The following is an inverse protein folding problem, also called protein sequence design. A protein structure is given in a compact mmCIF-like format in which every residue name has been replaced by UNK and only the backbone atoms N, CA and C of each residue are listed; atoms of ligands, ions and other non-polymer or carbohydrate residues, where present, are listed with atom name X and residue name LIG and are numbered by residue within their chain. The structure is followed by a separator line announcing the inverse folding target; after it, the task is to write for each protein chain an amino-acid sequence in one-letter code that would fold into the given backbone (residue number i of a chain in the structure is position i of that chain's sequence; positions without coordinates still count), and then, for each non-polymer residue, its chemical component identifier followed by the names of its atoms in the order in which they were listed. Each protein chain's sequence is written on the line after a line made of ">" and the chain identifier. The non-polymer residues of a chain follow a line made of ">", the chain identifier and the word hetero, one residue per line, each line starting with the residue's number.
data_IF_769650310572
#
_entry.id   IF_769650310572
#
_cell.length_a   1.000
_cell.length_b   1.000
_cell.length_c   1.000
_cell.angle_alpha   90.00
_cell.angle_beta   90.00
_cell.angle_gamma   90.00
#
_symmetry.space_group_name_H-M   'P 1'
#
loop_
_entity.id
_entity.type
_entity.pdbx_description
1 polymer ?
#
# COMPACT_ATOMS: atom_id res chain seq x y z
N UNK A 1 -16.99 20.99 47.95
CA UNK A 1 -16.11 20.87 45.61
C UNK A 1 -16.38 20.18 45.15
N UNK A 2 -17.16 20.02 44.34
CA UNK A 2 -17.48 19.11 43.31
C UNK A 2 -16.62 19.43 42.30
N UNK A 3 -15.41 18.61 42.17
CA UNK A 3 -14.64 18.96 40.77
C UNK A 3 -15.61 18.39 39.52
N UNK A 4 -15.69 18.80 38.76
CA UNK A 4 -16.19 18.36 37.39
C UNK A 4 -15.48 18.06 36.41
N UNK A 5 -15.21 16.69 36.10
CA UNK A 5 -14.45 15.80 34.98
C UNK A 5 -15.00 16.78 33.93
N UNK A 6 -14.37 17.71 33.31
CA UNK A 6 -14.52 17.93 31.81
C UNK A 6 -13.76 16.72 30.97
N UNK A 7 -14.52 15.95 30.24
CA UNK A 7 -14.53 14.72 29.80
C UNK A 7 -13.93 15.21 28.35
N UNK A 8 -12.70 15.87 27.98
CA UNK A 8 -12.68 16.31 27.14
C UNK A 8 -12.52 14.86 25.88
N UNK A 9 -12.81 15.04 25.06
CA UNK A 9 -12.77 14.02 23.83
C UNK A 9 -11.79 14.70 22.75
N UNK A 10 -10.39 13.77 23.12
CA UNK A 10 -9.44 14.33 22.22
C UNK A 10 -9.82 13.82 20.92
N UNK A 11 -10.10 14.21 19.71
CA UNK A 11 -10.31 13.86 18.44
C UNK A 11 -9.23 13.81 18.20
N UNK A 12 -8.68 12.53 17.80
CA UNK A 12 -7.28 11.84 16.67
C UNK A 12 -7.68 12.15 15.80
N UNK A 13 -6.97 13.84 15.08
CA UNK A 13 -6.84 14.23 13.85
C UNK A 13 -5.55 14.10 13.13
N UNK A 14 -5.25 12.72 12.80
CA UNK A 14 -4.81 12.18 11.67
C UNK A 14 -4.64 11.42 11.09
N UNK A 15 -5.26 11.02 10.19
CA UNK A 15 -5.39 10.52 8.86
C UNK A 15 -6.76 10.95 7.76
N UNK A 16 -7.26 12.12 8.11
CA UNK A 16 -8.29 12.51 7.08
C UNK A 16 -7.83 12.77 5.91
N UNK A 17 -6.97 12.57 5.07
CA UNK A 17 -6.46 13.23 3.90
C UNK A 17 -6.45 11.38 2.70
N UNK A 18 -6.72 10.03 3.25
CA UNK A 18 -6.74 9.28 2.38
C UNK A 18 -8.43 8.93 2.61
N UNK A 19 -9.20 9.69 1.65
CA UNK A 19 -10.43 8.80 1.72
C UNK A 19 -10.84 7.85 1.17
N UNK A 20 -9.77 7.20 0.47
CA UNK A 20 -10.37 5.61 -0.07
C UNK A 20 -11.03 5.16 0.44
N UNK A 21 -11.64 4.27 -0.28
CA UNK A 21 -12.86 3.68 0.17
C UNK A 21 -13.17 2.03 -0.39
N UNK A 22 -13.02 1.06 0.42
CA UNK A 22 -12.88 -0.11 0.23
C UNK A 22 -14.39 -0.57 0.68
N UNK A 23 -15.27 -1.20 -0.17
CA UNK A 23 -16.89 -1.98 -0.34
C UNK A 23 -16.42 -3.29 -0.19
N UNK A 24 -16.95 -4.07 1.17
CA UNK A 24 -17.08 -5.74 1.45
C UNK A 24 -17.84 -5.95 1.58
N UNK A 25 -18.41 -7.06 1.07
CA UNK A 25 -19.76 -7.48 1.06
C UNK A 25 -20.69 -6.42 1.52
N UNK A 26 -20.91 -5.76 0.52
CA UNK A 26 -22.19 -4.45 0.72
C UNK A 26 -21.82 -3.99 1.61
N UNK A 27 -20.66 -3.66 2.71
CA UNK A 27 -20.24 -2.19 3.71
C UNK A 27 -19.25 -1.70 3.32
N UNK A 28 -19.53 -0.45 3.07
CA UNK A 28 -18.35 0.49 2.89
C UNK A 28 -17.12 0.38 3.99
N UNK A 29 -15.78 1.18 4.04
CA UNK A 29 -14.54 0.61 4.90
C UNK A 29 -13.90 1.84 4.02
N UNK A 30 -14.13 3.23 5.17
CA UNK A 30 -12.86 3.94 4.57
C UNK A 30 -11.41 4.19 5.29
N UNK A 31 -10.81 4.24 4.57
CA UNK A 31 -9.44 4.46 4.94
C UNK A 31 -8.02 4.65 4.01
N UNK A 32 -6.81 4.20 3.66
CA UNK A 32 -5.94 4.03 3.02
C UNK A 32 -5.55 2.59 2.30
N UNK A 33 -5.38 2.29 1.04
CA UNK A 33 -5.26 1.41 0.33
C UNK A 33 -3.74 1.07 0.60
N UNK A 34 -3.71 0.13 1.05
CA UNK A 34 -1.81 -0.65 1.52
C UNK A 34 -1.14 -1.01 0.21
N UNK A 35 -2.39 -1.62 -0.29
CA UNK A 35 -1.26 -2.91 -1.33
C UNK A 35 -2.12 -3.76 -1.80
N UNK A 36 -1.68 -4.99 -2.70
CA UNK A 36 -2.62 -6.13 -2.78
C UNK A 36 -1.69 -7.42 -3.21
N UNK A 37 -2.01 -8.51 -2.76
CA UNK A 37 -1.02 -9.66 -2.80
C UNK A 37 -1.31 -10.68 -2.63
N UNK A 38 -1.48 -11.54 -3.20
CA UNK A 38 -1.85 -13.42 -3.27
C UNK A 38 -3.35 -13.01 -3.19
N UNK A 39 -3.87 -12.63 -3.80
CA UNK A 39 -5.71 -12.31 -3.55
C UNK A 39 -6.06 -11.80 -2.51
N UNK A 40 -5.39 -11.23 -1.93
CA UNK A 40 -6.06 -10.27 -0.54
C UNK A 40 -5.59 -8.87 -0.56
N UNK A 41 -6.48 -7.82 -0.24
CA UNK A 41 -6.30 -6.23 -0.22
C UNK A 41 -5.73 -6.12 1.39
N UNK A 42 -4.95 -5.42 1.10
CA UNK A 42 -4.04 -4.30 2.39
C UNK A 42 -4.43 -3.52 2.24
N UNK A 43 -5.49 -2.45 3.40
CA UNK A 43 -6.58 -1.83 3.65
C UNK A 43 -6.53 -1.39 5.16
N UNK A 44 -5.50 -0.02 5.18
CA UNK A 44 -5.30 0.72 6.82
C UNK A 44 -6.77 1.59 6.63
N UNK A 45 -7.94 1.43 7.88
CA UNK A 45 -9.10 2.36 7.91
C UNK A 45 -8.69 3.44 8.30
N UNK A 46 -9.66 4.46 8.80
CA UNK A 46 -9.56 5.66 9.17
C UNK A 46 -9.48 5.74 10.73
N UNK A 47 -9.48 4.38 10.84
CA UNK A 47 -9.89 3.90 12.62
C UNK A 47 -8.59 3.26 13.33
N UNK A 48 -7.94 3.49 12.32
CA UNK A 48 -5.98 3.11 12.30
C UNK A 48 -6.06 1.56 12.59
N UNK A 49 -7.19 0.75 12.11
CA UNK A 49 -7.33 -0.61 12.02
C UNK A 49 -6.61 -1.05 10.92
N UNK A 50 -5.78 -2.36 11.03
CA UNK A 50 -5.55 -2.99 9.71
C UNK A 50 -6.66 -4.17 8.85
N UNK A 51 -6.76 -3.71 8.10
CA UNK A 51 -7.76 -4.97 7.49
C UNK A 51 -6.93 -5.93 5.96
N UNK A 52 -7.14 -6.83 6.11
CA UNK A 52 -6.73 -8.11 4.69
C UNK A 52 -7.93 -8.81 4.37
N UNK A 53 -8.63 -8.07 3.28
CA UNK A 53 -9.78 -9.22 2.81
C UNK A 53 -9.78 -9.52 1.51
N UNK A 54 -9.99 -10.61 1.42
CA UNK A 54 -10.00 -11.56 0.33
C UNK A 54 -10.31 -10.56 -1.11
N UNK A 55 -10.19 -10.95 -2.18
CA UNK A 55 -10.74 -10.17 -3.38
C UNK A 55 -11.88 -10.41 -3.71
N UNK A 56 -12.66 -11.86 -3.68
CA UNK A 56 -13.74 -12.28 -3.58
C UNK A 56 -14.84 -11.53 -2.97
N UNK A 57 -14.37 -11.02 -1.70
CA UNK A 57 -15.02 -10.38 -0.47
C UNK A 57 -15.34 -8.96 -1.09
N UNK A 58 -14.45 -8.59 -2.05
CA UNK A 58 -13.98 -6.74 -2.10
C UNK A 58 -15.41 -6.62 -3.26
N UNK A 59 -15.86 -5.56 -3.21
CA UNK A 59 -16.98 -5.26 -5.20
C UNK A 59 -16.45 -4.52 -5.65
N UNK A 60 -16.12 -3.05 -4.69
CA UNK A 60 -15.24 -2.18 -5.30
C UNK A 60 -14.00 -1.42 -4.39
N UNK A 61 -13.62 -0.52 -5.09
CA UNK A 61 -12.58 0.25 -4.24
C UNK A 61 -12.30 1.61 -4.99
N UNK A 62 -12.82 2.85 -3.92
CA UNK A 62 -12.24 3.92 -4.80
C UNK A 62 -10.94 4.43 -3.92
N UNK A 63 -10.39 5.22 -5.10
CA UNK A 63 -9.00 5.90 -4.13
C UNK A 63 -9.76 7.38 -4.63
N UNK A 64 -8.90 7.91 -3.54
CA UNK A 64 -9.19 9.57 -3.29
C UNK A 64 -8.56 10.60 -4.39
N UNK A 65 -7.23 9.79 -4.63
CA UNK A 65 -5.81 10.39 -4.99
C UNK A 65 -5.83 8.94 -5.92
N UNK A 66 -5.72 9.21 -7.22
CA UNK A 66 -4.60 8.26 -7.75
C UNK A 66 -3.42 7.98 -7.38
N UNK A 67 -2.49 6.88 -7.36
CA UNK A 67 -1.01 6.45 -6.53
C UNK A 67 -0.95 5.90 -7.57
N UNK A 68 0.87 6.04 -7.72
CA UNK A 68 1.49 5.44 -8.64
C UNK A 68 1.79 4.00 -7.89
N UNK A 69 1.91 3.35 -9.13
CA UNK A 69 1.99 1.53 -8.67
C UNK A 69 2.52 0.98 -9.46
N UNK A 70 3.58 0.34 -9.00
CA UNK A 70 3.89 -1.32 -9.84
C UNK A 70 2.80 -2.53 -9.38
N UNK A 71 2.50 -3.19 -10.61
CA UNK A 71 2.20 -4.90 -10.14
C UNK A 71 2.77 -5.80 -11.26
N UNK A 72 2.65 -7.29 -10.17
CA UNK A 72 3.14 -8.39 -11.19
C UNK A 72 1.94 -9.03 -11.60
N UNK A 73 2.19 -9.45 -12.51
CA UNK A 73 1.10 -10.84 -12.86
C UNK A 73 1.16 -12.34 -12.43
N UNK A 74 0.53 -13.34 -12.69
CA UNK A 74 0.58 -14.32 -12.43
C UNK A 74 1.82 -15.20 -13.52
N UNK A 75 1.49 -14.47 -14.40
CA UNK A 75 2.32 -15.04 -15.91
C UNK A 75 3.82 -14.44 -15.71
N UNK A 76 4.21 -13.89 -14.90
CA UNK A 76 5.60 -13.33 -14.79
C UNK A 76 5.85 -12.02 -15.27
N UNK A 77 4.80 -11.00 -15.90
CA UNK A 77 4.70 -10.13 -16.35
C UNK A 77 4.58 -8.92 -14.96
N UNK A 78 5.60 -8.09 -15.22
CA UNK A 78 5.81 -6.87 -13.83
C UNK A 78 5.40 -5.52 -14.87
N UNK A 79 4.78 -5.06 -14.43
CA UNK A 79 5.11 -3.32 -14.64
C UNK A 79 4.72 -2.19 -13.86
N UNK A 80 5.50 -1.43 -14.11
CA UNK A 80 5.81 -0.03 -13.60
C UNK A 80 5.41 1.12 -14.01
N UNK A 81 5.29 2.01 -12.95
CA UNK A 81 5.15 3.68 -12.94
C UNK A 81 3.52 3.84 -13.79
N UNK A 82 2.87 2.66 -13.26
CA UNK A 82 1.41 2.98 -13.31
C UNK A 82 0.75 4.08 -12.57
N UNK A 83 -0.65 4.03 -12.93
CA UNK A 83 -1.07 4.81 -12.00
C UNK A 83 -2.71 4.14 -11.71
N UNK A 84 -2.67 3.40 -10.12
CA UNK A 84 -3.62 3.37 -9.90
C UNK A 84 -4.86 3.92 -9.56
N UNK A 85 -6.10 3.08 -10.31
CA UNK A 85 -7.25 3.97 -10.35
C UNK A 85 -8.11 4.25 -9.32
N UNK A 86 -8.24 2.51 -9.29
CA UNK A 86 -9.44 1.92 -8.37
C UNK A 86 -9.48 0.11 -8.57
N UNK A 87 -10.43 0.23 -8.48
CA UNK A 87 -11.21 -1.48 -8.82
C UNK A 87 -12.52 -1.79 -8.64
N UNK A 88 -12.77 -2.25 -9.22
CA UNK A 88 -14.66 -2.22 -9.70
C UNK A 88 -14.34 -3.91 -10.36
N UNK A 89 -15.62 -4.63 -9.72
CA UNK A 89 -16.00 -6.03 -9.72
C UNK A 89 -14.75 -6.94 -10.82
N UNK A 90 -14.20 -6.80 -9.97
CA UNK A 90 -13.00 -8.16 -9.72
C UNK A 90 -11.31 -7.48 -10.87
N UNK A 91 -11.46 -6.87 -11.22
CA UNK A 91 -10.86 -5.69 -11.68
C UNK A 91 -10.16 -4.31 -11.38
N UNK A 92 -8.73 -4.51 -11.04
CA UNK A 92 -8.09 -3.50 -11.32
C UNK A 92 -8.10 -2.60 -11.96
N UNK A 93 -7.76 -1.31 -11.86
CA UNK A 93 -8.17 -0.27 -13.28
C UNK A 93 -6.83 0.40 -12.73
N UNK A 94 -6.16 0.84 -13.99
CA UNK A 94 -5.01 1.71 -13.99
C UNK A 94 -4.65 2.39 -15.00
N UNK A 95 -4.06 3.68 -14.88
CA UNK A 95 -3.69 4.24 -16.22
C UNK A 95 -2.14 4.33 -16.43
N UNK A 96 -1.65 3.66 -18.23
CA UNK A 96 -0.57 3.75 -18.51
C UNK A 96 0.67 4.93 -18.38
N UNK A 97 1.56 4.56 -18.96
CA UNK A 97 2.27 5.85 -19.27
C UNK A 97 2.37 7.20 -19.91
N UNK A 98 1.17 6.35 -20.86
CA UNK A 98 0.36 7.70 -21.85
C UNK A 98 -1.28 7.48 -21.58
N UNK A 99 -1.28 7.78 -20.15
CA UNK A 99 -2.35 7.78 -19.27
C UNK A 99 -3.93 7.26 -19.88
N UNK A 100 -3.78 6.15 -21.03
CA UNK A 100 -4.08 5.20 -21.13
C UNK A 100 -4.40 4.25 -19.95
N UNK A 101 -6.37 4.18 -20.21
CA UNK A 101 -7.00 3.06 -18.83
C UNK A 101 -6.83 1.55 -19.37
N UNK A 102 -6.00 1.01 -18.46
CA UNK A 102 -5.57 -0.50 -18.69
C UNK A 102 -6.42 -1.02 -17.57
N UNK A 103 -7.29 -1.77 -17.58
CA UNK A 103 -8.04 -2.84 -16.70
C UNK A 103 -7.68 -4.56 -16.97
N UNK A 104 -7.10 -4.63 -15.36
CA UNK A 104 -6.38 -6.16 -14.80
C UNK A 104 -7.29 -6.97 -14.20
N UNK A 105 -7.98 -7.94 -14.75
CA UNK A 105 -8.65 -8.75 -13.91
C UNK A 105 -7.91 -9.43 -12.91
N UNK A 106 -8.19 -8.97 -11.33
CA UNK A 106 -7.70 -9.57 -10.15
C UNK A 106 -7.06 -10.84 -10.16
N UNK A 107 -7.59 -11.86 -10.97
CA UNK A 107 -7.39 -13.45 -10.66
C UNK A 107 -5.75 -13.45 -11.44
N UNK A 108 -5.45 -12.50 -12.58
CA UNK A 108 -4.23 -12.20 -13.42
C UNK A 108 -2.79 -11.66 -12.30
N UNK A 109 -3.57 -10.93 -11.39
CA UNK A 109 -2.96 -9.78 -10.72
C UNK A 109 -1.87 -10.93 -9.18
N UNK A 110 -0.92 -11.03 -9.17
CA UNK A 110 -0.23 -11.38 -7.93
C UNK A 110 -0.05 -10.04 -6.79
N UNK A 111 0.58 -9.33 -7.23
CA UNK A 111 1.05 -8.24 -6.22
C UNK A 111 0.64 -6.74 -6.81
N UNK A 112 0.40 -5.75 -5.92
CA UNK A 112 0.55 -4.66 -6.39
C UNK A 112 1.08 -4.06 -5.39
N UNK A 113 2.40 -3.37 -5.53
CA UNK A 113 3.17 -2.76 -4.45
C UNK A 113 2.55 -0.74 -5.31
N UNK A 114 2.23 0.13 -4.11
CA UNK A 114 3.00 0.83 -4.39
C UNK A 114 3.82 2.40 -3.97
N UNK A 115 3.99 2.59 -4.91
CA UNK A 115 5.08 3.67 -4.81
C UNK A 115 4.48 5.30 -4.70
N UNK A 116 5.07 5.63 -3.46
CA UNK A 116 5.10 6.91 -2.92
C UNK A 116 6.32 7.77 -3.55
N UNK A 117 6.02 9.07 -4.48
CA UNK A 117 6.73 9.37 -5.65
C UNK A 117 7.12 10.54 -4.44
N UNK A 118 8.29 9.77 -3.11
CA UNK A 118 8.62 10.45 -2.51
C UNK A 118 9.85 11.54 -3.28
N UNK A 119 10.28 12.27 -3.41
CA UNK A 119 11.67 13.20 -4.77
C UNK A 119 12.28 12.93 -4.08
N UNK A 120 12.97 12.03 -3.73
CA UNK A 120 13.97 11.65 -2.78
C UNK A 120 14.36 10.07 -3.28
N UNK A 121 15.59 9.53 -4.39
CA UNK A 121 15.72 8.49 -4.84
C UNK A 121 15.69 7.57 -3.81
N UNK A 122 15.55 6.00 -4.27
CA UNK A 122 16.06 5.15 -3.77
C UNK A 122 15.21 4.77 -2.01
N UNK A 123 13.90 4.85 -1.72
CA UNK A 123 13.31 4.12 -0.38
C UNK A 123 12.11 2.62 -0.61
N UNK A 124 12.55 1.78 -0.48
CA UNK A 124 11.45 0.72 -1.02
C UNK A 124 10.70 0.86 0.55
N UNK A 125 9.52 0.46 -0.01
CA UNK A 125 8.69 1.05 1.30
C UNK A 125 9.32 -0.22 2.93
N UNK A 126 9.07 0.36 4.15
CA UNK A 126 9.61 -0.13 4.88
C UNK A 126 8.41 -1.37 5.52
N UNK A 127 8.53 -2.59 5.85
CA UNK A 127 7.56 -3.34 5.75
C UNK A 127 8.03 -3.73 7.04
N UNK A 128 6.65 -4.10 7.87
CA UNK A 128 6.84 -4.66 9.35
C UNK A 128 7.33 -6.06 9.33
N UNK A 129 7.77 -7.36 10.41
CA UNK A 129 7.97 -8.25 10.30
C UNK A 129 6.74 -9.65 9.78
N UNK A 130 5.53 -8.62 9.00
CA UNK A 130 4.17 -9.46 8.77
C UNK A 130 4.34 -9.08 7.32
N UNK A 131 5.25 -8.08 6.50
CA UNK A 131 5.08 -7.99 5.42
C UNK A 131 4.70 -6.58 4.88
N UNK A 132 4.41 -5.61 5.76
CA UNK A 132 3.10 -4.51 5.41
C UNK A 132 3.87 -3.38 5.70
N UNK A 133 4.02 -2.52 4.88
CA UNK A 133 4.27 -0.85 4.91
C UNK A 133 3.88 -0.32 6.35
N UNK A 134 4.70 0.80 6.95
CA UNK A 134 4.39 1.34 8.24
C UNK A 134 3.69 2.52 7.53
N UNK A 135 2.92 3.05 7.76
CA UNK A 135 1.98 4.05 7.36
C UNK A 135 3.08 5.45 7.77
N UNK A 136 2.93 6.32 6.96
CA UNK A 136 3.63 7.13 7.33
C UNK A 136 3.30 8.56 8.77
N UNK A 137 3.90 8.37 9.75
CA UNK A 137 2.89 9.19 11.06
C UNK A 137 3.94 9.90 10.97
N UNK A 138 2.90 11.11 11.03
CA UNK A 138 3.44 12.67 11.66
C UNK A 138 3.64 12.10 13.34
N UNK A 139 5.19 12.35 13.62
CA UNK A 139 5.28 12.31 15.16
C UNK A 139 5.00 13.57 15.84
N UNK A 140 4.79 14.83 14.81
CA UNK A 140 4.42 15.88 15.76
C UNK A 140 3.09 16.38 15.89
N UNK A 141 2.55 15.56 15.05
CA UNK A 141 0.95 15.51 15.20
C UNK A 141 0.08 14.59 16.48
N UNK A 142 1.05 14.49 17.32
CA UNK A 142 0.15 13.82 18.82
C UNK A 142 -0.07 14.79 19.53
N UNK A 143 -0.85 15.88 19.63
CA UNK A 143 -1.22 17.15 20.59
C UNK A 143 -1.95 16.28 21.82
N UNK A 144 -1.86 17.12 22.90
CA UNK A 144 -2.49 17.10 24.24
C UNK A 144 -1.65 16.61 25.51
N UNK A 145 -2.54 16.30 26.77
CA UNK A 145 -1.57 15.68 27.91
C UNK A 145 -1.41 14.26 27.83
N UNK A 146 -0.06 13.95 26.99
CA UNK A 146 0.10 12.48 26.84
C UNK A 146 0.43 12.09 28.09
N UNK A 147 0.23 10.60 28.17
CA UNK A 147 0.39 9.89 29.54
C UNK A 147 1.90 9.22 29.54
N UNK A 148 2.43 8.87 30.29
CA UNK A 148 3.79 8.67 30.51
C UNK A 148 4.00 7.68 29.34
N UNK A 149 3.26 6.28 29.46
CA UNK A 149 3.92 5.24 28.33
C UNK A 149 3.52 5.91 26.80
N UNK A 150 2.03 6.60 26.74
CA UNK A 150 2.22 7.32 25.27
C UNK A 150 3.60 7.78 25.06
N UNK A 151 4.07 9.18 26.00
CA UNK A 151 4.97 10.12 25.78
C UNK A 151 6.24 9.05 25.45
N UNK A 152 6.70 8.20 25.78
CA UNK A 152 7.57 7.03 25.84
C UNK A 152 7.40 6.43 24.70
N UNK A 153 6.74 6.25 24.02
CA UNK A 153 6.43 5.30 23.15
C UNK A 153 6.61 6.53 21.49
N UNK A 154 6.14 7.43 22.00
CA UNK A 154 6.23 8.76 20.95
C UNK A 154 7.96 8.87 21.27
N UNK A 155 8.26 9.14 21.80
CA UNK A 155 9.68 9.40 22.01
C UNK A 155 10.72 8.66 21.30
N UNK A 156 10.14 7.35 21.60
CA UNK A 156 10.85 5.97 21.12
C UNK A 156 10.95 5.89 19.56
N UNK A 157 9.55 6.48 18.89
CA UNK A 157 9.14 5.77 17.54
C UNK A 157 10.13 7.33 17.26
N UNK A 158 9.82 8.74 17.30
CA UNK A 158 10.71 9.74 17.02
C UNK A 158 12.29 9.41 16.71
N UNK A 159 12.90 8.87 17.82
CA UNK A 159 14.15 8.45 17.88
C UNK A 159 14.26 7.37 16.59
N UNK A 160 13.44 6.14 16.63
CA UNK A 160 13.73 5.49 15.66
C UNK A 160 13.38 6.12 14.34
N UNK A 161 12.74 7.07 14.22
CA UNK A 161 12.14 7.74 12.78
C UNK A 161 13.67 8.49 12.34
N UNK A 162 14.27 8.89 13.24
CA UNK A 162 14.86 9.93 12.84
C UNK A 162 16.28 9.16 12.60
N UNK A 163 16.94 8.37 13.31
CA UNK A 163 18.24 7.24 13.40
C UNK A 163 18.12 6.29 11.51
N UNK A 164 17.07 5.77 11.17
CA UNK A 164 16.55 5.84 9.94
C UNK A 164 16.40 6.76 9.00
N UNK A 165 15.99 7.47 9.03
CA UNK A 165 16.03 9.09 8.01
C UNK A 165 17.65 9.59 7.98
N UNK A 166 18.33 9.85 8.84
CA UNK A 166 19.81 10.00 9.24
C UNK A 166 20.93 9.00 8.40
N UNK A 167 20.22 7.86 8.56
CA UNK A 167 21.37 6.55 8.09
C UNK A 167 20.74 6.40 6.42
N UNK A 168 19.72 6.96 5.93
CA UNK A 168 19.21 7.00 4.40
C UNK A 168 19.34 8.46 3.75
N UNK A 169 19.71 9.76 4.58
CA UNK A 169 20.35 11.05 3.97
C UNK A 169 22.41 10.46 3.97
N UNK A 170 22.44 9.81 5.01
CA UNK A 170 23.85 9.43 4.70
C UNK A 170 24.33 8.45 3.43
N UNK A 171 23.31 7.57 3.56
CA UNK A 171 23.44 6.68 2.30
C UNK A 171 23.50 7.00 0.86
N UNK A 172 22.15 7.71 1.13
CA UNK A 172 22.35 8.78 -0.68
C UNK A 172 23.20 9.65 -0.72
N UNK A 173 24.07 10.42 0.43
CA UNK A 173 25.11 10.87 -0.11
C UNK A 173 26.76 10.29 0.05
N UNK A 174 26.51 8.94 0.27
CA UNK A 174 27.49 8.42 -0.23
C UNK A 174 27.47 7.99 -1.62
N UNK A 175 26.25 7.50 -2.24
CA UNK A 175 26.20 7.28 -3.83
C UNK A 175 26.29 8.53 -4.33
N UNK A 176 26.20 9.29 -4.44
CA UNK A 176 26.23 10.93 -5.10
C UNK A 176 27.71 11.31 -4.68
N UNK A 177 28.70 10.96 -3.94
CA UNK A 177 30.01 10.98 -3.89
C UNK A 177 30.24 9.70 -4.55
N UNK A 178 30.29 8.14 -4.71
CA UNK A 178 30.56 7.65 -5.50
C UNK A 178 30.79 7.80 -6.57
N UNK A 179 29.38 8.21 -7.41
CA UNK A 179 29.08 8.75 -8.98
C UNK A 179 29.92 9.51 -9.56
N UNK A 180 30.66 10.32 -8.62
CA UNK A 180 31.99 11.30 -9.32
C UNK A 180 33.57 10.41 -9.08
N UNK A 181 33.01 9.49 -8.38
CA UNK A 181 34.80 8.78 -8.12
C UNK A 181 34.63 7.15 -9.49
N UNK A 182 35.98 7.07 -9.50
CA UNK A 182 36.00 6.18 -10.74
C UNK A 182 37.48 5.22 -10.10
N UNK A 183 37.59 3.79 -10.90
CA UNK A 183 38.51 3.23 -10.56
C UNK A 183 38.27 2.69 -9.43
N UNK A 184 39.55 2.01 -8.77
CA UNK A 184 39.77 1.40 -7.18
C UNK A 184 39.12 1.97 -5.94
N UNK A 185 38.99 3.90 -6.41
CA UNK A 185 37.98 4.74 -5.27
C UNK A 185 36.31 4.45 -5.43
N UNK A 186 35.65 4.11 -6.76
CA UNK A 186 34.43 4.05 -6.94
C UNK A 186 33.93 2.57 -6.21
N UNK A 187 35.00 1.42 -6.23
CA UNK A 187 34.83 0.00 -5.97
C UNK A 187 34.86 -0.13 -4.15
N UNK A 188 35.46 1.10 -3.46
CA UNK A 188 35.49 1.28 -2.30
C UNK A 188 34.25 1.46 -1.75
N UNK A 189 34.07 2.80 -2.28
CA UNK A 189 32.73 3.22 -1.78
C UNK A 189 31.53 1.86 -2.19
N UNK A 190 31.25 1.41 -3.78
CA UNK A 190 30.32 0.15 -3.91
C UNK A 190 30.39 -0.61 -2.55
N UNK A 191 31.56 -1.33 -1.61
CA UNK A 191 31.58 -2.00 -1.08
C UNK A 191 31.20 -1.49 0.09
N UNK A 192 31.57 -0.35 0.56
CA UNK A 192 30.96 0.53 1.75
C UNK A 192 29.59 0.49 1.75
N UNK A 193 28.58 0.43 0.35
CA UNK A 193 27.47 0.61 0.46
C UNK A 193 26.78 -0.40 0.53
N UNK A 194 27.56 -1.57 -0.07
CA UNK A 194 27.41 -3.16 0.42
C UNK A 194 27.08 -3.38 1.41
N UNK A 195 28.12 -3.07 2.20
CA UNK A 195 28.45 -3.16 3.79
C UNK A 195 27.03 -2.59 4.62
N UNK A 196 26.95 -1.30 4.24
CA UNK A 196 25.85 -0.63 5.04
C UNK A 196 23.82 -1.15 4.59
N UNK A 197 24.21 -1.70 3.64
CA UNK A 197 22.91 -2.42 3.31
C UNK A 197 22.35 -3.54 4.54
N UNK A 198 23.56 -4.32 5.65
CA UNK A 198 23.42 -5.11 6.48
C UNK A 198 23.00 -3.96 7.77
N UNK A 199 22.98 -2.85 7.87
CA UNK A 199 23.10 -2.01 9.03
C UNK A 199 22.00 -1.49 8.55
N UNK A 200 21.05 -1.33 7.58
CA UNK A 200 19.94 -0.95 7.01
C UNK A 200 18.98 -1.77 8.04
N UNK A 201 18.68 -2.70 8.13
CA UNK A 201 17.92 -4.01 8.70
C UNK A 201 17.31 -3.75 10.36
N UNK A 202 18.16 -3.30 10.84
CA UNK A 202 18.08 -3.56 12.42
C UNK A 202 17.51 -2.03 12.50
N UNK A 203 18.04 -1.37 12.01
CA UNK A 203 17.23 0.34 11.87
C UNK A 203 15.97 0.12 11.06
N UNK A 204 15.41 -0.76 10.21
CA UNK A 204 13.88 -1.10 10.03
C UNK A 204 13.07 -1.98 10.63
N UNK A 205 13.81 -2.62 11.54
CA UNK A 205 13.70 -3.87 12.64
C UNK A 205 13.07 -2.36 13.66
N UNK A 206 13.87 -1.60 14.24
CA UNK A 206 13.88 -0.92 15.16
C UNK A 206 12.70 0.34 14.99
N UNK A 207 12.47 0.50 14.03
CA UNK A 207 10.88 1.77 13.67
C UNK A 207 10.08 1.23 13.57
N UNK A 208 9.84 -0.68 13.10
CA UNK A 208 8.92 -1.25 12.87
C UNK A 208 8.30 -1.31 14.50
N UNK A 209 9.65 -1.84 15.33
CA UNK A 209 9.28 -2.36 17.09
C UNK A 209 8.40 -1.14 17.56
N UNK A 210 9.14 0.06 17.46
CA UNK A 210 8.82 1.59 18.37
C UNK A 210 7.02 2.17 17.41
N UNK A 211 6.94 1.53 16.42
CA UNK A 211 5.58 1.89 15.44
C UNK A 211 4.81 1.00 16.32
N UNK A 212 4.86 -0.41 16.34
CA UNK A 212 4.25 -0.89 17.27
C UNK A 212 3.44 -0.71 18.77
N UNK A 213 4.74 -0.41 19.26
CA UNK A 213 4.72 0.25 20.70
C UNK A 213 3.91 1.41 20.49
N UNK A 214 4.37 3.02 19.73
CA UNK A 214 3.11 3.59 19.70
C UNK A 214 1.99 3.09 19.33
N UNK A 215 1.48 2.78 18.45
CA UNK A 215 -0.11 2.12 18.32
C UNK A 215 -0.34 1.24 19.57
N UNK A 216 0.51 0.51 19.86
CA UNK A 216 0.06 -0.16 21.13
C UNK A 216 -0.32 0.69 22.46
N UNK A 217 0.20 2.24 22.57
CA UNK A 217 -0.07 2.96 23.70
C UNK A 217 -1.05 4.09 23.42
N UNK A 218 -1.69 4.18 22.13
CA UNK A 218 -2.98 4.56 21.46
C UNK A 218 -4.14 3.68 21.49
N UNK A 219 -3.93 3.17 22.52
CA UNK A 219 -5.50 2.03 22.02
C UNK A 219 -7.08 2.62 21.91
N UNK A 220 -7.24 3.94 22.58
CA UNK A 220 -8.49 4.85 22.20
C UNK A 220 -8.91 5.11 20.78
N UNK A 221 -8.14 4.74 20.30
CA UNK A 221 -8.58 4.86 18.68
C UNK A 221 -10.05 3.53 18.78
N UNK A 222 -11.27 3.74 18.18
CA UNK A 222 -11.84 2.31 18.87
C UNK A 222 -11.96 1.59 18.47
N UNK A 223 -11.27 0.48 19.58
CA UNK A 223 -11.64 -0.85 19.33
C UNK A 223 -12.45 -1.59 19.74
N UNK A 224 -13.83 -1.52 18.95
CA UNK A 224 -15.12 -1.78 19.20
C UNK A 224 -15.21 -3.49 18.51
N UNK A 225 -14.82 -4.22 19.37
CA UNK A 225 -15.48 -6.16 19.80
C UNK A 225 -14.99 -6.79 18.52
N UNK A 226 -13.44 -7.27 18.50
CA UNK A 226 -13.62 -8.45 18.53
C UNK A 226 -14.90 -9.69 19.45
N UNK A 227 -16.04 -9.95 18.87
CA UNK A 227 -16.45 -11.34 19.28
C UNK A 227 -16.99 -12.35 18.30
N UNK A 228 -15.56 -13.19 18.15
CA UNK A 228 -16.40 -14.73 17.82
C UNK A 228 -17.68 -14.96 18.07
N UNK A 229 -18.38 -15.67 16.56
CA UNK A 229 -19.89 -16.38 16.74
C UNK A 229 -19.80 -17.63 17.83
N UNK A 230 -19.90 -17.18 18.96
CA UNK A 230 -20.47 -18.59 19.93
C UNK A 230 -21.80 -18.93 19.76
N UNK A 231 -21.68 -20.43 19.40
CA UNK A 231 -23.60 -21.08 19.49
C UNK A 231 -24.05 -20.61 21.43
N UNK A 232 -25.95 -20.95 20.97
CA UNK A 232 -26.32 -20.91 22.02
C UNK A 232 -26.82 -19.83 22.83
N UNK A 233 -28.65 -19.68 22.71
CA UNK A 233 -29.81 -20.03 22.27
C UNK A 233 -30.39 -19.17 22.23
N UNK A 234 -31.85 -19.79 21.90
CA UNK A 234 -32.78 -18.77 21.38
C UNK A 234 -33.40 -18.42 22.95
N UNK A 235 -34.21 -17.25 23.00
CA UNK A 235 -35.13 -16.41 24.25
C UNK A 235 -36.91 -16.85 23.51
N UNK A 236 -37.37 -16.86 24.07
CA UNK A 236 -39.22 -17.30 24.14
C UNK A 236 -40.35 -16.06 23.07
N UNK A 237 -41.14 -16.72 22.62
CA UNK A 237 -42.11 -16.18 21.81
C UNK A 237 -42.72 -15.14 23.15
N UNK A 238 -42.74 -13.90 22.94
CA UNK A 238 -44.07 -13.31 23.56
C UNK A 238 -44.92 -12.83 22.40
N UNK A 239 -46.66 -13.12 22.26
CA UNK A 239 -47.64 -13.02 21.55
C UNK A 239 -47.75 -11.72 21.50
N UNK A 240 -48.39 -10.70 20.02
CA UNK A 240 -49.41 -10.21 19.54
C UNK A 240 -48.93 -8.31 19.98
N UNK A 241 -49.14 -7.43 19.00
CA UNK A 241 -50.73 -7.39 18.32
C UNK A 241 -50.91 -6.90 17.12
N UNK A 242 -51.91 -7.09 15.84
CA UNK A 242 -52.24 -6.34 14.64
C UNK A 242 -52.44 -4.99 14.54
N UNK A 243 -52.31 -4.32 13.99
CA UNK A 243 -52.77 -2.86 13.05
C UNK A 243 -52.82 -2.59 11.93
N UNK A 244 -54.11 -2.72 11.25
CA UNK A 244 -54.37 -2.18 10.02
C UNK A 244 -53.68 -1.63 8.98
N UNK A 245 -54.14 -2.29 7.98
CA UNK A 245 -53.52 -1.41 6.50
C UNK A 245 -54.24 0.04 6.52
N UNK A 246 -53.57 1.08 5.74
CA UNK A 246 -54.32 1.87 5.13
C UNK A 246 -53.52 2.02 3.73
N UNK A 247 -54.28 2.06 2.49
CA UNK A 247 -54.00 1.64 1.21
C UNK A 247 -54.25 3.03 0.56
N UNK A 248 -53.45 3.60 0.54
CA UNK A 248 -53.49 5.29 -0.57
C UNK A 248 -53.02 4.74 -1.68
N UNK A 249 -53.24 5.17 -2.99
CA UNK A 249 -53.74 4.51 -4.47
C UNK A 249 -52.55 5.33 -5.14
N UNK A 250 -52.30 4.35 -6.52
CA UNK A 250 -51.71 4.71 -7.28
C UNK A 250 -51.90 6.48 -7.90
N UNK A 251 -50.97 7.02 -8.41
CA UNK A 251 -51.41 8.05 -9.76
C UNK A 251 -49.94 8.02 -10.70
N UNK A 252 -50.88 7.60 -11.66
CA UNK A 252 -50.40 7.38 -13.36
C UNK A 252 -49.25 8.75 -13.40
N UNK A 253 -47.99 8.83 -14.41
CA UNK A 253 -47.12 9.94 -14.48
C UNK A 253 -46.82 9.22 -15.89
N UNK A 254 -47.58 8.66 -17.27
CA UNK A 254 -47.33 9.44 -18.22
C UNK A 254 -46.24 9.63 -18.83
N UNK A 255 -45.73 8.75 -19.56
CA UNK A 255 -44.46 8.72 -20.73
C UNK A 255 -44.63 9.84 -21.40
N UNK A 256 -42.99 10.63 -22.29
CA UNK A 256 -42.69 11.48 -22.75
C UNK A 256 -41.12 10.92 -23.58
N UNK A 257 -41.72 10.59 -24.83
CA UNK A 257 -41.08 10.14 -25.68
C UNK A 257 -39.73 11.46 -26.39
N UNK A 258 -38.76 10.70 -26.72
CA UNK A 258 -37.80 12.07 -27.38
C UNK A 258 -36.82 11.11 -27.74
N UNK A 259 -37.02 10.56 -29.18
CA UNK A 259 -36.32 10.69 -30.47
C UNK A 259 -34.71 10.57 -30.32
N UNK A 260 -34.70 9.62 -30.69
CA UNK A 260 -33.49 8.83 -31.65
C UNK A 260 -33.16 10.40 -32.91
N UNK A 261 -31.90 10.30 -32.54
CA UNK A 261 -31.53 11.03 -34.03
C UNK A 261 -29.52 10.13 -34.01
N UNK A 262 -30.06 9.65 -35.44
CA UNK A 262 -29.25 8.80 -36.19
C UNK A 262 -27.66 9.76 -36.36
N UNK A 263 -26.27 9.63 -36.16
CA UNK A 263 -25.57 10.51 -36.37
C UNK A 263 -24.33 9.44 -37.44
N UNK A 264 -24.73 9.39 -38.27
CA UNK A 264 -23.87 9.16 -39.94
C UNK A 264 -22.35 8.58 -39.56
N UNK A 265 -21.86 7.35 -40.21
CA UNK A 265 -20.85 6.77 -39.94
C UNK A 265 -19.47 8.02 -41.13
N UNK A 266 -18.33 7.73 -40.23
CA UNK A 266 -17.10 8.40 -40.85
C UNK A 266 -16.24 7.49 -40.32
N UNK A 267 -15.80 7.17 -42.12
CA UNK A 267 -14.74 5.66 -42.17
C UNK A 267 -13.39 6.74 -42.08
N UNK A 268 -12.08 6.56 -41.50
CA UNK A 268 -11.02 7.23 -42.16
C UNK A 268 -10.47 5.82 -42.29
N UNK A 269 -9.69 5.89 -43.22
CA UNK A 269 -9.08 5.11 -44.60
C UNK A 269 -8.16 4.50 -43.57
N UNK A 270 -7.47 3.42 -43.29
CA UNK A 270 -6.45 2.72 -43.23
C UNK A 270 -5.20 2.51 -43.53
N UNK A 271 -4.27 3.10 -43.06
CA UNK A 271 -2.44 3.93 -43.61
C UNK A 271 -1.75 2.06 -43.80
N UNK A 272 -1.82 1.52 -44.82
CA UNK A 272 -0.82 0.32 -44.87
C UNK A 272 0.80 1.17 -44.51
N UNK A 273 1.14 0.63 -43.44
CA UNK A 273 2.26 0.60 -42.97
C UNK A 273 3.29 -0.57 -42.91
N UNK A 274 4.16 -0.86 -43.77
CA UNK A 274 5.66 -1.73 -44.18
C UNK A 274 5.84 -2.43 -43.21
N UNK A 275 5.79 -3.25 -42.85
CA UNK A 275 7.10 -3.91 -41.64
C UNK A 275 8.34 -3.88 -41.88
N UNK A 276 9.00 -3.02 -41.19
CA UNK A 276 10.43 -3.23 -41.69
C UNK A 276 10.97 -4.58 -41.02
N UNK A 277 11.73 -5.65 -41.81
CA UNK A 277 12.68 -6.05 -40.91
C UNK A 277 14.01 -6.38 -40.40
N UNK A 278 13.86 -6.68 -39.00
CA UNK A 278 15.32 -6.90 -38.21
C UNK A 278 15.22 -7.94 -38.42
N UNK A 279 16.58 -8.21 -38.87
CA UNK A 279 17.60 -9.41 -38.67
C UNK A 279 18.47 -9.90 -37.29
N UNK A 280 18.08 -11.19 -36.56
CA UNK A 280 18.70 -11.14 -35.46
C UNK A 280 20.43 -11.45 -36.01
N UNK A 281 21.00 -10.51 -35.50
CA UNK A 281 22.66 -10.82 -35.09
C UNK A 281 23.20 -11.94 -34.58
N UNK A 282 23.83 -12.82 -34.88
CA UNK A 282 24.07 -14.51 -34.35
C UNK A 282 24.68 -13.67 -32.66
N UNK A 283 24.98 -14.97 -31.83
CA UNK A 283 25.94 -15.65 -31.18
C UNK A 283 27.38 -14.92 -30.64
N UNK A 284 27.40 -14.95 -29.48
CA UNK A 284 28.68 -15.07 -28.61
C UNK A 284 28.22 -15.88 -27.19
N UNK A 285 28.23 -17.23 -27.05
CA UNK A 285 28.40 -18.03 -26.01
C UNK A 285 30.14 -17.76 -25.46
N UNK A 286 30.32 -17.28 -23.86
CA UNK A 286 31.54 -17.42 -23.46
C UNK A 286 31.31 -18.08 -22.51
N UNK A 287 31.97 -19.33 -22.77
CA UNK A 287 32.46 -20.76 -22.00
C UNK A 287 33.43 -20.06 -20.57
N UNK A 288 33.34 -19.77 -19.71
CA UNK A 288 34.53 -19.54 -18.81
C UNK A 288 34.78 -20.86 -18.29
N UNK A 289 36.06 -21.34 -18.46
CA UNK A 289 36.94 -22.54 -18.03
C UNK A 289 37.21 -22.19 -16.23
N UNK A 290 36.37 -23.18 -15.54
CA UNK A 290 36.92 -23.24 -14.20
C UNK A 290 37.77 -24.28 -14.37
N UNK A 291 39.00 -23.75 -13.74
CA UNK A 291 40.43 -24.27 -13.63
C UNK A 291 41.09 -23.37 -13.53
N UNK A 292 41.59 -22.90 -12.31
CA UNK A 292 43.25 -22.89 -12.06
C UNK A 292 43.26 -22.39 -10.33
N UNK A 293 43.77 -23.06 -9.62
CA UNK A 293 44.28 -22.33 -8.45
C UNK A 293 43.73 -23.10 -7.21
N UNK A 294 43.45 -23.95 -6.49
CA UNK A 294 44.31 -24.47 -5.39
C UNK A 294 45.82 -23.59 -5.38
N UNK A 295 45.78 -22.90 -4.28
CA UNK A 295 47.28 -23.20 -3.34
C UNK A 295 46.82 -22.79 -1.82
N UNK A 296 46.49 -23.49 -0.81
CA UNK A 296 46.96 -22.55 0.25
C UNK A 296 48.64 -22.78 0.53
N UNK A 297 49.03 -22.01 0.91
CA UNK A 297 50.23 -22.56 2.10
C UNK A 297 49.71 -21.99 3.66
N UNK A 298 49.94 -23.06 4.46
CA UNK A 298 50.06 -23.01 5.92
C UNK A 298 50.96 -22.18 6.65
N UNK A 299 50.03 -21.87 7.82
CA UNK A 299 51.32 -21.26 9.07
C UNK A 299 52.17 -20.24 9.06
N UNK A 300 51.77 -19.17 10.05
CA UNK A 300 52.85 -18.60 10.56
C UNK A 300 52.09 -18.37 12.58
N UNK A 301 52.64 -19.38 13.06
CA UNK A 301 52.78 -18.76 14.66
C UNK A 301 53.35 -17.22 14.69
N UNK A 302 52.76 -16.43 15.24
CA UNK A 302 53.09 -15.94 16.51
C UNK A 302 52.24 -15.52 17.21
#
# INVERSE_FOLDING_TARGET
>A
MKQMFAGVFLVLAVYAAHGDQLVVTGQSKDGAFQGFENGKFSFLTTKGRFLKEQAMRVTKMTLNTPMKASYSTTDGKDEQDVVLKGYDKSKFIFAGKDGKEITVAVAKIKSIDLSFDDGGAGGGSIKDGTGYPIPKVDPDSFGGELTQDQQAALDKFKAAKKNFDDFLGESSAMVQQMDKMTGAKREDFLNKLRSRKNEEQPLKRDLVAAYKSLVGAFPDAPEENTRQPSKVAKPPETKQATSKAVETAHVDSKAADARTSETKAGAPKSVDLKPASTKPADGKTIELNVDLLEKRPDKLEF
#
